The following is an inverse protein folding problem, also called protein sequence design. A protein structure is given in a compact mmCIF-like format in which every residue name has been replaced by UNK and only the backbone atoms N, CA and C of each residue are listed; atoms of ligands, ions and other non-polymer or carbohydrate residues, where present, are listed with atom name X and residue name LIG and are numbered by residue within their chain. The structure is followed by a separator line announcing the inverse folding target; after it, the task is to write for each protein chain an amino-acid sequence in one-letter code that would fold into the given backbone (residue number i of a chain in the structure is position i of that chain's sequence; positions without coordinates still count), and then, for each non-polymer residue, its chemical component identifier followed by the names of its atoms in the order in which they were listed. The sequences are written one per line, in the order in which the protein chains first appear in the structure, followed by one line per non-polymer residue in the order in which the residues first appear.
data_IF_970731779669
#
_entry.id   IF_970731779669
#
_cell.length_a   1.000
_cell.length_b   1.000
_cell.length_c   1.000
_cell.angle_alpha   90.00
_cell.angle_beta   90.00
_cell.angle_gamma   90.00
#
_symmetry.space_group_name_H-M   'P 1'
#
loop_
_entity.id
_entity.type
_entity.pdbx_description
1 polymer ?
#
# COMPACT_ATOMS: atom_id res chain seq x y z
N UNK A 1 11.49 -13.37 4.49
CA UNK A 1 12.86 -13.50 5.56
C UNK A 1 12.50 -14.00 7.03
N UNK A 2 12.08 -14.06 7.41
CA UNK A 2 11.85 -14.70 8.99
C UNK A 2 11.71 -15.81 8.95
N UNK A 3 11.67 -16.61 8.16
CA UNK A 3 11.71 -18.01 7.91
C UNK A 3 13.10 -18.70 7.18
N UNK A 4 13.48 -17.61 6.93
CA UNK A 4 14.73 -17.80 6.70
C UNK A 4 16.03 -17.20 7.61
N UNK A 5 15.50 -17.17 8.78
CA UNK A 5 16.47 -16.70 10.10
C UNK A 5 16.57 -14.76 9.61
N UNK A 6 16.27 -14.16 8.98
CA UNK A 6 16.60 -12.55 9.04
C UNK A 6 15.57 -11.76 9.65
N UNK A 7 16.02 -11.12 10.12
CA UNK A 7 14.86 -9.72 10.02
C UNK A 7 15.58 -8.28 9.59
N UNK A 8 14.80 -7.75 9.37
CA UNK A 8 15.75 -6.41 8.55
C UNK A 8 15.99 -5.54 10.17
N UNK A 9 17.21 -4.78 9.83
CA UNK A 9 17.63 -3.40 10.35
C UNK A 9 16.60 -2.41 10.15
N UNK A 10 16.21 -1.15 11.04
CA UNK A 10 15.66 -0.31 10.54
C UNK A 10 15.78 0.44 9.26
N UNK A 11 14.30 0.44 8.33
CA UNK A 11 14.40 0.78 7.23
C UNK A 11 15.14 2.31 6.62
N UNK A 12 15.45 2.99 8.05
CA UNK A 12 16.56 3.69 7.81
C UNK A 12 18.05 3.62 7.78
N UNK A 13 19.04 2.66 7.34
CA UNK A 13 19.44 1.87 7.00
C UNK A 13 19.24 0.92 5.35
N UNK A 14 18.47 1.31 5.04
CA UNK A 14 18.45 0.86 3.18
C UNK A 14 19.06 1.49 1.94
N UNK A 15 19.71 2.39 2.51
CA UNK A 15 20.82 3.40 1.76
C UNK A 15 22.26 2.55 2.29
N UNK A 16 22.41 2.06 3.11
CA UNK A 16 24.03 1.56 3.67
C UNK A 16 23.81 -0.15 3.24
N UNK A 17 22.63 -0.73 3.27
CA UNK A 17 22.36 -2.38 3.30
C UNK A 17 21.58 -2.38 1.92
N UNK A 18 21.83 -3.29 1.69
CA UNK A 18 20.73 -3.98 0.61
C UNK A 18 20.45 -5.40 1.28
N UNK A 19 19.24 -6.06 0.85
CA UNK A 19 18.56 -7.07 1.08
C UNK A 19 19.34 -8.50 0.59
N UNK A 20 20.15 -8.15 -0.36
CA UNK A 20 21.05 -9.69 -0.89
C UNK A 20 22.86 -9.41 0.18
N UNK A 21 23.24 -7.77 0.16
CA UNK A 21 24.23 -8.06 0.84
C UNK A 21 24.15 -8.32 2.04
N UNK A 22 23.48 -7.70 3.26
CA UNK A 22 23.15 -8.52 4.27
C UNK A 22 22.57 -10.20 4.34
N UNK A 23 21.75 -10.44 3.60
CA UNK A 23 21.76 -11.95 3.40
C UNK A 23 23.01 -12.81 3.28
N UNK A 24 24.06 -12.09 2.17
CA UNK A 24 25.06 -12.75 2.00
C UNK A 24 26.36 -12.53 3.01
N UNK A 25 26.49 -11.77 4.05
CA UNK A 25 26.90 -11.44 5.53
C UNK A 25 26.32 -12.37 6.59
N UNK A 26 25.09 -12.52 6.69
CA UNK A 26 24.39 -13.82 7.49
C UNK A 26 25.00 -15.36 7.11
N UNK A 27 25.32 -15.61 5.62
CA UNK A 27 26.20 -16.98 5.45
C UNK A 27 25.39 -17.93 4.06
N UNK A 28 24.21 -16.68 3.53
CA UNK A 28 22.97 -17.39 2.79
C UNK A 28 24.17 -17.61 1.09
N UNK A 29 23.67 -18.56 0.50
CA UNK A 29 24.38 -18.74 -0.88
C UNK A 29 23.42 -17.79 -2.09
N UNK A 30 24.17 -17.68 -3.32
CA UNK A 30 23.25 -16.76 -4.22
C UNK A 30 21.86 -17.24 -4.93
N UNK A 31 21.93 -18.72 -4.44
CA UNK A 31 20.95 -19.57 -4.40
C UNK A 31 19.77 -18.97 -3.60
N UNK A 32 20.40 -19.24 -2.33
CA UNK A 32 18.97 -18.96 -0.95
C UNK A 32 18.56 -17.71 -1.30
N UNK A 33 19.81 -16.48 -1.67
CA UNK A 33 19.62 -15.29 -1.75
C UNK A 33 18.25 -14.94 -2.81
N UNK A 34 18.41 -15.77 -4.40
CA UNK A 34 17.64 -15.59 -5.41
C UNK A 34 16.64 -16.03 -4.75
N UNK A 35 16.23 -17.63 -4.26
CA UNK A 35 15.19 -17.77 -3.29
C UNK A 35 14.35 -17.45 -2.36
N UNK A 36 14.72 -16.56 -1.97
CA UNK A 36 14.44 -15.62 -1.07
C UNK A 36 13.73 -14.25 -1.78
N UNK A 37 14.22 -13.47 -2.83
CA UNK A 37 13.42 -12.65 -3.74
C UNK A 37 12.60 -12.85 -4.16
N UNK A 38 12.83 -13.92 -4.29
CA UNK A 38 11.37 -14.88 -5.52
C UNK A 38 10.03 -15.04 -4.67
N UNK A 39 10.42 -15.48 -3.35
CA UNK A 39 9.43 -15.56 -2.09
C UNK A 39 8.77 -14.01 -2.04
N UNK A 40 9.55 -13.01 -1.70
CA UNK A 40 9.35 -11.96 -1.47
C UNK A 40 8.16 -11.58 -2.64
N UNK A 41 9.00 -11.58 -3.84
CA UNK A 41 8.15 -11.05 -4.84
C UNK A 41 6.63 -11.97 -5.08
N UNK A 42 6.61 -13.41 -5.07
CA UNK A 42 5.37 -13.95 -4.92
C UNK A 42 4.19 -13.39 -4.02
N UNK A 43 4.31 -12.73 -2.81
CA UNK A 43 3.91 -11.88 -1.79
C UNK A 43 2.77 -11.23 -2.79
N UNK A 44 3.32 -10.66 -3.49
CA UNK A 44 2.71 -9.39 -4.50
C UNK A 44 1.83 -10.11 -5.77
N UNK A 45 2.23 -11.34 -5.68
CA UNK A 45 0.62 -12.26 -6.92
C UNK A 45 0.18 -12.68 -6.82
N UNK A 46 -0.44 -12.87 -5.36
CA UNK A 46 -1.43 -13.06 -4.70
C UNK A 46 -2.97 -12.42 -4.90
N UNK A 47 -3.73 -12.95 -5.33
CA UNK A 47 -4.80 -12.39 -5.81
C UNK A 47 -5.24 -11.04 -4.43
N UNK A 48 -5.15 -9.86 -4.93
CA UNK A 48 -5.73 -8.85 -3.72
C UNK A 48 -7.46 -9.43 -3.29
N UNK A 49 -7.31 -9.18 -2.22
CA UNK A 49 -8.83 -9.88 -1.62
C UNK A 49 -9.74 -8.18 -1.80
N UNK A 50 -8.59 -7.61 -2.22
CA UNK A 50 -9.42 -6.41 -2.57
C UNK A 50 -8.96 -5.47 -4.38
N UNK A 51 -10.28 -4.44 -4.78
CA UNK A 51 -10.28 -4.37 -6.01
C UNK A 51 -8.37 -3.10 -6.56
N UNK A 52 -7.81 -2.90 -5.07
CA UNK A 52 -7.05 -1.87 -5.01
C UNK A 52 -5.96 -2.50 -3.54
N UNK A 53 -4.76 -1.80 -3.80
CA UNK A 53 -4.08 -2.19 -2.47
C UNK A 53 -3.53 -0.37 -1.57
N UNK A 54 -3.89 -0.18 -0.70
CA UNK A 54 -3.36 0.62 0.27
C UNK A 54 -1.55 -0.31 1.04
N UNK A 55 -1.01 0.64 1.01
CA UNK A 55 0.58 0.69 1.86
C UNK A 55 0.28 0.33 3.69
N UNK A 56 1.01 -0.15 4.24
CA UNK A 56 1.58 0.14 5.42
C UNK A 56 1.31 1.45 5.91
N UNK A 57 1.95 2.16 5.70
CA UNK A 57 2.41 3.81 5.40
C UNK A 57 0.88 4.32 5.41
N UNK A 58 0.25 4.13 4.05
CA UNK A 58 -0.90 4.98 3.94
C UNK A 58 -2.21 4.58 5.05
N UNK A 59 -1.99 3.47 5.65
CA UNK A 59 -3.26 2.33 5.99
C UNK A 59 -2.63 3.45 7.75
N UNK A 60 -1.58 3.11 7.75
CA UNK A 60 -1.22 3.99 8.95
C UNK A 60 -1.78 5.44 9.64
N UNK A 61 -1.33 6.33 8.85
CA UNK A 61 -1.70 7.60 8.59
C UNK A 61 -3.26 7.87 8.07
N UNK A 62 -3.97 6.87 7.45
CA UNK A 62 -5.09 7.15 7.42
C UNK A 62 -5.81 6.80 8.75
N UNK A 63 -5.32 6.31 9.67
CA UNK A 63 -6.00 5.61 10.69
C UNK A 63 -5.74 6.34 11.98
N UNK A 64 -4.57 7.37 11.85
CA UNK A 64 -4.21 8.30 12.66
C UNK A 64 -4.75 9.58 12.26
N UNK A 65 -5.40 10.30 11.13
CA UNK A 65 -6.15 10.93 10.90
C UNK A 65 -7.66 11.08 10.91
N UNK A 66 -8.10 9.87 11.24
CA UNK A 66 -9.43 9.02 11.47
C UNK A 66 -10.23 10.08 12.89
N UNK A 67 -9.85 11.04 12.77
CA UNK A 67 -10.23 11.59 14.39
C UNK A 67 -12.19 12.06 14.52
N UNK A 68 -13.01 12.35 13.02
CA UNK A 68 -14.09 12.45 13.21
C UNK A 68 -14.67 12.03 11.73
N UNK A 69 -13.57 11.26 11.08
CA UNK A 69 -14.27 10.99 9.90
C UNK A 69 -14.29 9.06 9.88
N UNK A 70 -15.18 9.45 9.46
CA UNK A 70 -15.87 7.15 9.42
C UNK A 70 -15.20 6.05 8.21
N UNK A 71 -15.63 7.24 6.68
CA UNK A 71 -14.69 6.94 5.70
C UNK A 71 -13.74 7.65 4.89
N UNK A 72 -13.18 6.68 4.19
CA UNK A 72 -12.10 7.09 3.15
C UNK A 72 -12.85 6.96 1.88
N UNK A 73 -12.75 8.54 1.10
CA UNK A 73 -13.56 8.04 0.04
C UNK A 73 -12.49 8.16 -0.84
N UNK A 74 -12.54 7.25 -2.57
CA UNK A 74 -11.73 7.09 -3.49
C UNK A 74 -12.92 7.89 -4.76
N UNK A 75 -12.38 9.11 -4.83
CA UNK A 75 -13.29 9.98 -6.18
C UNK A 75 -12.58 10.03 -7.84
N UNK A 76 -12.70 10.30 -8.21
CA UNK A 76 -12.40 11.09 -9.61
C UNK A 76 -12.95 12.50 -10.07
N UNK A 77 -12.30 13.54 -10.07
CA UNK A 77 -12.27 14.64 -10.51
C UNK A 77 -12.78 15.06 -12.17
N UNK A 78 -12.77 15.91 -12.59
CA UNK A 78 -13.44 16.24 -14.16
C UNK A 78 -12.67 15.28 -15.02
N UNK A 79 -11.50 15.48 -14.60
CA UNK A 79 -10.02 14.93 -15.70
C UNK A 79 -9.81 13.49 -15.27
N UNK A 80 -11.13 13.04 -14.62
CA UNK A 80 -11.09 11.22 -14.33
C UNK A 80 -9.87 10.94 -13.36
N UNK A 81 -8.75 12.25 -12.83
CA UNK A 81 -8.07 11.70 -11.49
C UNK A 81 -8.41 11.45 -10.61
N UNK A 82 -8.09 9.85 -10.28
CA UNK A 82 -8.13 9.31 -8.51
C UNK A 82 -7.69 10.38 -7.34
N UNK A 83 -8.89 10.60 -6.71
CA UNK A 83 -8.34 11.52 -5.24
C UNK A 83 -8.47 10.67 -4.47
N UNK A 84 -8.10 10.91 -3.13
CA UNK A 84 -8.81 10.24 -1.54
C UNK A 84 -9.07 11.93 -0.92
N UNK A 85 -9.99 11.34 -0.10
CA UNK A 85 -10.62 12.39 1.01
C UNK A 85 -10.96 11.49 2.33
N UNK A 86 -11.11 12.20 3.19
CA UNK A 86 -11.85 11.60 4.21
C UNK A 86 -13.44 12.03 4.55
N UNK A 87 -14.40 11.38 4.26
CA UNK A 87 -15.68 11.39 4.31
C UNK A 87 -16.42 10.89 5.69
N UNK A 88 -17.64 11.52 6.53
CA UNK A 88 -18.63 11.46 7.06
C UNK A 88 -19.69 10.38 6.81
N UNK A 89 -19.96 10.70 5.23
CA UNK A 89 -21.13 10.20 4.57
C UNK A 89 -21.05 9.24 3.75
N UNK A 90 -21.94 8.36 3.67
CA UNK A 90 -21.73 7.40 2.58
C UNK A 90 -23.10 7.81 1.43
N UNK A 91 -22.82 8.05 0.05
CA UNK A 91 -23.75 8.01 -0.75
C UNK A 91 -24.50 6.73 -1.09
N UNK A 92 -25.87 7.07 -1.64
CA UNK A 92 -26.33 5.67 -2.04
C UNK A 92 -25.71 4.72 -3.31
N UNK A 93 -24.77 5.32 -3.98
CA UNK A 93 -24.65 4.57 -5.19
C UNK A 93 -22.78 4.61 -4.86
N UNK A 94 -22.46 4.51 -3.55
CA UNK A 94 -21.10 4.12 -3.10
C UNK A 94 -20.69 2.83 -2.95
N UNK A 95 -19.57 2.21 -3.25
CA UNK A 95 -19.55 0.46 -2.75
C UNK A 95 -18.58 1.09 -1.68
N UNK A 96 -18.93 0.09 -0.51
CA UNK A 96 -18.00 0.13 0.65
C UNK A 96 -17.34 -1.02 0.63
N UNK A 97 -15.93 -0.98 0.77
CA UNK A 97 -14.96 -2.35 1.47
C UNK A 97 -14.60 -1.95 2.41
N UNK A 98 -14.41 -2.81 3.70
CA UNK A 98 -13.77 -2.75 4.46
C UNK A 98 -12.13 -3.38 4.54
N UNK A 99 -11.52 -2.39 4.17
CA UNK A 99 -9.66 -3.03 3.93
C UNK A 99 -9.32 -2.36 5.49
N UNK A 100 -8.94 -3.40 5.86
CA UNK A 100 -8.16 -3.56 7.21
C UNK A 100 -8.83 -2.74 8.35
N UNK A 101 -9.99 -2.85 8.54
CA UNK A 101 -10.48 -2.30 9.69
C UNK A 101 -10.43 -0.35 9.19
N UNK A 102 -10.31 -0.70 7.53
CA UNK A 102 -10.53 1.13 7.28
C UNK A 102 -12.08 1.02 6.24
N UNK A 103 -12.85 1.40 6.52
CA UNK A 103 -14.00 1.81 5.81
C UNK A 103 -13.82 2.77 4.46
N UNK A 104 -13.45 1.76 3.25
CA UNK A 104 -13.04 3.02 2.34
C UNK A 104 -14.37 2.91 1.17
N UNK A 105 -14.77 3.96 0.63
CA UNK A 105 -16.01 3.82 -0.07
C UNK A 105 -15.38 5.20 -1.56
N UNK A 106 -16.14 4.21 -2.20
CA UNK A 106 -15.68 4.83 -4.02
C UNK A 106 -17.64 4.36 -5.01
N UNK A 107 -17.38 5.75 -5.69
CA UNK A 107 -19.14 5.54 -6.59
C UNK A 107 -18.55 4.56 -7.59
N UNK A 108 -19.48 3.53 -7.56
CA UNK A 108 -19.75 2.61 -8.68
C UNK A 108 -18.95 2.16 -9.94
N UNK A 109 -19.23 3.81 -10.31
CA UNK A 109 -18.94 4.59 -12.00
C UNK A 109 -17.42 4.56 -12.27
N UNK A 110 -16.75 4.76 -10.63
CA UNK A 110 -15.19 4.69 -10.81
C UNK A 110 -14.97 3.40 -10.80
N UNK A 111 -15.54 2.28 -10.27
CA UNK A 111 -15.12 1.06 -9.79
C UNK A 111 -14.12 0.52 -11.27
N UNK A 112 -14.05 0.30 -12.14
CA UNK A 112 -13.11 -0.20 -12.92
C UNK A 112 -11.30 0.72 -12.98
N UNK A 113 -11.65 1.89 -12.74
CA UNK A 113 -10.57 2.86 -12.96
C UNK A 113 -9.73 2.37 -11.19
N UNK A 114 -10.61 2.08 -10.18
CA UNK A 114 -10.14 1.73 -8.95
C UNK A 114 -9.46 0.38 -8.78
N UNK A 115 -9.63 -0.24 -9.94
CA UNK A 115 -9.18 -1.79 -10.22
C UNK A 115 -7.61 -1.29 -10.29
N UNK A 116 -6.89 -2.17 -9.81
CA UNK A 116 -4.87 -2.22 -9.83
C UNK A 116 -4.69 -1.01 -9.37
N UNK A 117 -5.43 0.01 -8.39
CA UNK A 117 -4.24 0.86 -7.98
C UNK A 117 -3.76 0.68 -6.71
N UNK A 118 -2.73 1.62 -6.64
CA UNK A 118 -1.98 1.49 -5.03
C UNK A 118 -1.96 2.49 -4.99
N UNK A 119 -2.44 3.23 -3.19
CA UNK A 119 -2.87 3.98 -2.77
C UNK A 119 -1.24 3.93 -1.35
N UNK A 120 -0.63 5.19 -1.27
CA UNK A 120 0.43 5.19 -0.61
C UNK A 120 0.64 6.88 0.08
N UNK A 121 1.71 6.86 0.83
CA UNK A 121 1.47 8.16 1.99
C UNK A 121 2.83 8.33 1.69
N UNK A 122 3.51 9.79 0.85
CA UNK A 122 4.54 10.24 0.44
C UNK A 122 4.56 11.28 1.32
N UNK A 123 6.18 11.41 2.17
CA UNK A 123 6.62 12.37 2.95
C UNK A 123 7.79 12.71 2.69
N UNK A 124 7.96 13.81 2.08
CA UNK A 124 9.43 14.10 1.66
C UNK A 124 9.85 15.57 2.01
N UNK A 125 10.56 16.30 1.55
CA UNK A 125 10.77 17.66 1.66
C UNK A 125 10.04 18.43 1.27
N UNK A 126 9.17 18.23 -0.14
CA UNK A 126 8.35 19.29 -0.67
C UNK A 126 7.26 18.71 -0.74
N UNK A 127 6.73 17.83 -0.24
CA UNK A 127 5.69 16.92 -0.65
C UNK A 127 5.57 16.27 0.41
N UNK A 128 4.30 16.14 1.38
CA UNK A 128 3.38 15.10 2.23
C UNK A 128 1.75 15.07 1.81
N UNK A 129 1.90 13.97 1.29
CA UNK A 129 0.20 13.47 1.17
C UNK A 129 0.09 12.24 0.84
N UNK A 130 -0.61 11.85 0.00
CA UNK A 130 -1.58 10.80 0.00
C UNK A 130 -1.48 10.94 -2.08
N UNK A 131 -0.92 9.37 -2.11
CA UNK A 131 -0.59 9.46 -4.09
C UNK A 131 -1.72 8.33 -4.19
N UNK A 132 -1.55 8.15 -5.41
CA UNK A 132 -2.23 6.92 -6.20
C UNK A 132 -1.75 6.67 -7.32
N UNK A 133 -1.24 5.31 -7.24
CA UNK A 133 -0.24 4.97 -8.58
C UNK A 133 -0.90 3.61 -9.26
N UNK A 134 -0.74 3.00 -10.04
CA UNK A 134 -1.24 1.43 -11.01
C UNK A 134 -0.51 0.41 -10.35
N UNK A 135 -0.57 -0.33 -10.46
CA UNK A 135 -0.19 -1.68 -10.15
C UNK A 135 0.08 -2.60 -11.70
N UNK A 136 1.26 -2.42 -11.64
CA UNK A 136 2.26 -3.11 -13.15
C UNK A 136 1.68 -4.61 -13.24
#
# INVERSE_FOLDING_TARGET
MANHGLHCINCSFNFFDSIENGAKIHGMSDEDVTSLINELNTINEKNFDYPFYITLKALDELKASKTLEEYVEIYADDELHLNIRLSNEKKKNQVEVDYKNVKIIFDKEIEKLVKNIVVDYVTDFNFEGFTIGKLF
#
